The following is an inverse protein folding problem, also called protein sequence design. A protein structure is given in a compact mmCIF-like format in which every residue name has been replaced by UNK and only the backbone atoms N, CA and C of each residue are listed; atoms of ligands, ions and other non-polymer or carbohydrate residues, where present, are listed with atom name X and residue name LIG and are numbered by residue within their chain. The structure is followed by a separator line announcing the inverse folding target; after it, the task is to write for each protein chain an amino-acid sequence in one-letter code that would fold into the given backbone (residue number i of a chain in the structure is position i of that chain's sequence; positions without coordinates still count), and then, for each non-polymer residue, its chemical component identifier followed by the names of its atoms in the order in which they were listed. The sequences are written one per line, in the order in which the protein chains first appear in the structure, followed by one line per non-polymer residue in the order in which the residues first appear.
data_IF_360539442163
#
_entry.id   IF_360539442163
#
_cell.length_a   1.000
_cell.length_b   1.000
_cell.length_c   1.000
_cell.angle_alpha   90.00
_cell.angle_beta   90.00
_cell.angle_gamma   90.00
#
_symmetry.space_group_name_H-M   'P 1'
#
loop_
_entity.id
_entity.type
_entity.pdbx_description
1 polymer ?
#
# COMPACT_ATOMS: atom_id res chain seq x y z
N UNK A 1 -9.87 -13.34 0.06
CA UNK A 1 -11.23 -11.90 0.46
C UNK A 1 -10.80 -10.96 1.52
N UNK A 2 -10.73 -9.96 1.77
CA UNK A 2 -9.85 -9.47 3.12
C UNK A 2 -10.88 -9.95 4.37
N UNK A 3 -9.70 -10.04 5.12
CA UNK A 3 -10.02 -10.10 6.58
C UNK A 3 -10.39 -8.73 7.50
N UNK A 4 -10.10 -7.96 6.99
CA UNK A 4 -10.73 -6.43 7.98
C UNK A 4 -11.48 -5.72 6.91
N UNK A 5 -12.26 -4.63 7.83
CA UNK A 5 -13.22 -4.02 6.94
C UNK A 5 -12.24 -3.21 5.65
N UNK A 6 -13.02 -2.61 4.71
CA UNK A 6 -12.38 -1.58 3.70
C UNK A 6 -12.81 -0.18 4.55
N UNK A 7 -12.09 0.56 5.60
CA UNK A 7 -12.55 2.16 5.87
C UNK A 7 -12.27 2.63 4.30
N UNK A 8 -13.54 3.42 4.55
CA UNK A 8 -12.85 4.76 3.30
C UNK A 8 -12.99 6.42 4.70
N UNK A 9 -13.02 7.17 3.73
CA UNK A 9 -12.15 8.43 4.38
C UNK A 9 -12.64 9.08 5.25
N UNK A 10 -14.39 8.76 5.21
CA UNK A 10 -15.24 9.29 6.22
C UNK A 10 -14.89 8.70 7.63
N UNK A 11 -14.30 6.92 7.60
CA UNK A 11 -14.08 6.26 8.86
C UNK A 11 -12.75 6.52 9.67
N UNK A 12 -11.85 7.84 9.04
CA UNK A 12 -10.97 8.75 9.25
C UNK A 12 -10.94 9.57 10.25
N UNK A 13 -9.87 9.92 11.53
CA UNK A 13 -9.43 11.45 11.34
C UNK A 13 -8.89 12.29 10.74
N UNK A 14 -9.49 13.08 10.69
CA UNK A 14 -8.88 14.53 9.22
C UNK A 14 -7.55 14.32 9.02
N UNK A 15 -6.51 14.24 10.20
CA UNK A 15 -5.67 14.12 9.85
C UNK A 15 -4.96 13.05 9.27
N UNK A 16 -5.18 11.88 8.78
CA UNK A 16 -5.09 10.70 8.12
C UNK A 16 -5.70 10.55 7.02
N UNK A 17 -6.60 11.33 6.35
CA UNK A 17 -7.22 11.30 4.83
C UNK A 17 -6.31 11.42 4.04
N UNK A 18 -5.30 12.43 4.03
CA UNK A 18 -3.98 11.64 2.88
C UNK A 18 -4.09 10.68 2.87
N UNK A 19 -3.91 9.52 3.39
CA UNK A 19 -3.52 8.11 3.35
C UNK A 19 -4.38 6.90 2.53
N UNK A 20 -6.00 7.86 2.08
CA UNK A 20 -6.93 7.34 1.28
C UNK A 20 -6.90 8.55 0.15
N UNK A 21 -6.18 9.83 -0.63
CA UNK A 21 -5.90 9.54 -1.71
C UNK A 21 -6.16 8.82 -3.03
N UNK A 22 -5.80 7.84 -3.08
CA UNK A 22 -6.17 6.68 -3.43
C UNK A 22 -6.67 5.65 -3.08
N UNK A 23 -7.96 5.83 -2.93
CA UNK A 23 -8.61 4.52 -1.93
C UNK A 23 -8.77 2.98 -2.83
N UNK A 24 -7.69 2.59 -3.73
CA UNK A 24 -7.80 0.81 -3.71
C UNK A 24 -7.95 0.13 -2.39
N UNK A 25 -8.40 -0.82 -2.97
CA UNK A 25 -8.55 -2.38 -1.58
C UNK A 25 -6.95 -2.26 -0.54
N UNK A 26 -6.07 -1.91 -1.12
CA UNK A 26 -4.71 -2.12 -0.81
C UNK A 26 -4.59 -1.27 0.71
N UNK A 27 -4.72 -0.08 0.03
CA UNK A 27 -5.02 1.29 1.17
C UNK A 27 -6.16 1.30 2.28
N UNK A 28 -7.22 0.77 1.62
CA UNK A 28 -8.46 0.70 2.25
C UNK A 28 -8.44 0.20 3.40
N UNK A 29 -7.90 -1.27 3.66
CA UNK A 29 -6.97 -2.16 4.45
C UNK A 29 -6.09 -1.70 5.41
N UNK A 30 -5.13 -1.27 4.69
CA UNK A 30 -3.82 -0.56 5.68
C UNK A 30 -3.99 0.00 6.66
N UNK A 31 -5.14 1.67 5.98
CA UNK A 31 -5.71 2.48 7.09
C UNK A 31 -6.05 1.98 8.68
N UNK A 32 -6.53 0.51 8.35
CA UNK A 32 -7.25 -0.25 10.10
C UNK A 32 -5.66 -0.30 10.43
N UNK A 33 -4.23 0.24 10.45
CA UNK A 33 -3.39 0.90 11.18
C UNK A 33 -3.03 2.12 10.46
N UNK A 34 -3.45 3.39 10.93
CA UNK A 34 -2.68 4.51 10.60
C UNK A 34 -0.77 4.60 10.18
N UNK A 35 -0.51 4.51 11.34
CA UNK A 35 0.67 4.51 11.46
C UNK A 35 1.37 3.01 10.70
N UNK A 36 0.72 2.22 10.59
CA UNK A 36 1.38 1.17 9.43
C UNK A 36 1.25 1.78 8.40
N UNK A 37 0.19 2.56 7.57
CA UNK A 37 -0.05 2.56 6.36
C UNK A 37 1.21 3.80 5.93
N UNK A 38 1.31 5.02 6.97
CA UNK A 38 2.33 5.73 6.56
C UNK A 38 4.09 5.20 6.77
N UNK A 39 4.16 4.22 7.61
CA UNK A 39 5.44 3.98 7.08
C UNK A 39 5.75 2.71 5.60
N UNK A 40 4.43 2.00 5.64
CA UNK A 40 4.43 1.22 4.09
C UNK A 40 4.59 2.35 3.05
N UNK A 41 3.60 3.78 3.18
CA UNK A 41 3.66 3.68 2.17
C UNK A 41 5.24 4.50 1.86
N UNK A 42 5.79 5.25 3.07
CA UNK A 42 6.94 5.68 2.55
C UNK A 42 8.27 4.58 2.13
N UNK A 43 8.28 3.30 2.53
CA UNK A 43 8.94 2.49 1.80
C UNK A 43 8.28 1.81 0.24
N UNK A 44 7.40 1.77 0.30
CA UNK A 44 6.96 1.31 -1.02
C UNK A 44 7.02 2.81 -1.91
N UNK A 45 7.13 4.08 -1.83
CA UNK A 45 7.49 4.78 -2.61
C UNK A 45 8.99 4.67 -2.51
N UNK A 46 9.42 5.04 -1.93
CA UNK A 46 10.95 4.41 -1.89
C UNK A 46 11.40 3.22 -2.82
N UNK A 47 10.91 2.04 -2.55
CA UNK A 47 11.06 1.01 -3.51
C UNK A 47 10.56 1.88 -5.11
N UNK A 48 9.79 1.93 -4.67
CA UNK A 48 8.73 2.46 -6.61
C UNK A 48 9.89 3.49 -7.46
N UNK A 49 9.76 4.60 -6.90
CA UNK A 49 10.45 5.79 -7.72
C UNK A 49 11.85 6.57 -6.88
N UNK A 50 12.73 6.12 -6.14
CA UNK A 50 13.93 6.28 -5.29
C UNK A 50 14.86 5.19 -5.53
N UNK A 51 14.69 4.05 -5.31
CA UNK A 51 15.71 2.69 -6.08
C UNK A 51 16.23 2.89 -7.19
N UNK A 52 17.53 2.33 -7.31
CA UNK A 52 18.22 2.17 -8.43
C UNK A 52 18.03 1.62 -9.31
N UNK A 53 17.36 0.45 -9.04
CA UNK A 53 16.79 -0.56 -9.76
C UNK A 53 15.80 0.20 -10.67
N UNK A 54 15.89 -0.83 -11.99
CA UNK A 54 15.28 -0.56 -13.34
C UNK A 54 13.67 -0.91 -12.90
N UNK A 55 13.23 0.35 -13.58
CA UNK A 55 11.68 -0.15 -13.03
C UNK A 55 10.86 -1.01 -13.58
N UNK A 56 11.55 -2.00 -14.82
CA UNK A 56 10.73 -2.90 -15.45
C UNK A 56 11.40 -4.26 -14.56
N UNK A 57 12.24 -4.45 -14.18
CA UNK A 57 13.09 -5.19 -13.00
C UNK A 57 12.53 -5.25 -12.25
N UNK A 58 12.59 -4.23 -10.94
CA UNK A 58 11.27 -4.29 -10.27
C UNK A 58 9.97 -4.49 -10.42
N UNK A 59 9.21 -4.06 -11.25
CA UNK A 59 7.77 -4.27 -11.50
C UNK A 59 7.72 -6.09 -11.61
N UNK A 60 8.87 -6.94 -12.79
CA UNK A 60 8.82 -8.22 -12.70
C UNK A 60 9.02 -8.86 -11.33
N UNK A 61 10.00 -8.28 -10.61
CA UNK A 61 10.36 -8.84 -8.93
C UNK A 61 9.08 -8.37 -8.02
N UNK A 62 8.41 -8.17 -7.97
CA UNK A 62 6.82 -7.80 -7.78
C UNK A 62 5.93 -8.98 -7.95
N UNK A 63 6.15 -8.85 -9.30
CA UNK A 63 4.99 -9.39 -10.11
C UNK A 63 5.17 -10.99 -9.63
N UNK A 64 6.76 -11.46 -10.01
CA UNK A 64 7.22 -12.81 -9.87
C UNK A 64 6.85 -13.09 -7.94
N UNK A 65 7.27 -13.12 -7.00
CA UNK A 65 6.84 -12.57 -5.67
C UNK A 65 5.29 -12.78 -5.32
N UNK A 66 4.94 -11.97 -6.18
CA UNK A 66 3.05 -11.75 -5.84
C UNK A 66 2.80 -13.41 -5.97
N UNK A 67 3.04 -13.94 -7.07
CA UNK A 67 2.57 -14.69 -7.76
C UNK A 67 3.15 -16.25 -7.10
N UNK A 68 4.32 -16.72 -6.62
CA UNK A 68 4.70 -16.99 -5.57
C UNK A 68 4.49 -17.24 -4.59
N UNK A 69 3.62 -16.10 -3.65
CA UNK A 69 3.16 -16.11 -2.45
C UNK A 69 1.59 -15.60 -2.45
N UNK A 70 0.93 -16.73 -3.55
CA UNK A 70 -0.46 -16.81 -3.57
C UNK A 70 -0.95 -17.89 -2.63
N UNK A 71 -1.74 -17.28 -1.88
CA UNK A 71 -2.20 -19.11 -0.50
C UNK A 71 -4.34 -18.50 -1.34
#
# INVERSE_FOLDING_TARGET
MARLPYLDIDDLEEKDHDLLKRPINLFRQLVNSTGGARAFGTLGHYIRYKSTLDPRIREMAIIQVGFLTKK
#
